data_IF_219737733995
#
_entry.id   IF_219737733995
#
_cell.length_a   1.000
_cell.length_b   1.000
_cell.length_c   1.000
_cell.angle_alpha   90.00
_cell.angle_beta   90.00
_cell.angle_gamma   90.00
#
_symmetry.space_group_name_H-M   'P 1'
#
loop_
_entity.id
_entity.type
_entity.pdbx_description
1 polymer ?
#
# COMPACT_ATOMS: atom_id res chain seq x y z
N UNK A 1 -16.03 -5.63 3.24
CA UNK A 1 -15.71 -4.20 3.87
C UNK A 1 -14.97 -3.34 3.21
N UNK A 2 -15.46 -1.92 2.99
CA UNK A 2 -14.87 -0.95 2.23
C UNK A 2 -14.85 0.43 2.95
N UNK A 3 -13.83 1.23 3.16
CA UNK A 3 -13.26 2.08 3.58
C UNK A 3 -13.08 3.33 2.83
N UNK A 4 -13.57 4.55 2.78
CA UNK A 4 -13.54 5.47 1.82
C UNK A 4 -12.83 6.66 3.00
N UNK A 5 -11.53 7.33 2.07
CA UNK A 5 -10.98 9.03 2.80
C UNK A 5 -10.94 10.04 2.04
N UNK A 6 -10.83 10.85 2.16
CA UNK A 6 -10.74 11.90 0.81
C UNK A 6 -10.18 11.49 -0.42
N UNK A 7 -9.20 10.89 -0.40
CA UNK A 7 -8.35 10.35 -1.24
C UNK A 7 -7.64 9.42 -2.00
N UNK A 8 -8.85 7.79 -0.74
CA UNK A 8 -8.11 6.89 -0.77
C UNK A 8 -9.52 5.75 -0.45
N UNK A 9 -9.34 4.67 -1.37
CA UNK A 9 -10.41 3.70 -1.00
C UNK A 9 -9.54 2.33 -0.59
N UNK A 10 -9.75 2.13 0.26
CA UNK A 10 -8.87 0.96 0.95
C UNK A 10 -10.29 -0.27 0.80
N UNK A 11 -9.96 -1.33 0.05
CA UNK A 11 -10.72 -2.26 -0.35
C UNK A 11 -10.56 -3.91 0.00
N UNK A 12 -11.01 -4.96 0.07
CA UNK A 12 -10.07 -5.98 0.62
C UNK A 12 -9.06 -6.59 -0.62
N UNK A 13 -7.73 -6.90 -0.14
CA UNK A 13 -6.88 -7.65 -0.97
C UNK A 13 -7.13 -8.65 -1.89
N UNK A 14 -7.68 -8.65 -3.14
CA UNK A 14 -7.51 -9.86 -3.93
C UNK A 14 -6.69 -10.71 -4.58
N UNK A 15 -6.72 -12.12 -4.56
CA UNK A 15 -5.75 -12.47 -5.42
C UNK A 15 -5.63 -11.53 -7.20
N UNK A 16 -5.88 -11.30 -7.57
CA UNK A 16 -5.28 -9.78 -8.75
C UNK A 16 -4.91 -9.23 -8.75
N UNK A 17 -4.41 -8.79 -7.11
CA UNK A 17 -3.73 -7.54 -6.48
C UNK A 17 -1.98 -8.26 -6.29
N UNK A 18 -2.10 -9.10 -6.56
CA UNK A 18 -0.61 -9.71 -6.41
C UNK A 18 0.47 -9.60 -7.04
N UNK A 19 -0.04 -9.36 -8.28
CA UNK A 19 1.46 -8.84 -9.16
C UNK A 19 1.58 -6.89 -8.84
N UNK A 20 0.80 -6.42 -8.72
CA UNK A 20 0.82 -5.25 -7.92
C UNK A 20 1.32 -4.71 -5.85
N UNK A 21 0.99 -6.06 -5.54
CA UNK A 21 1.98 -6.42 -4.23
C UNK A 21 3.37 -6.54 -4.61
N UNK A 22 3.42 -7.91 -5.32
CA UNK A 22 5.18 -8.10 -6.05
C UNK A 22 5.82 -6.68 -6.25
N UNK A 23 5.09 -6.41 -7.08
CA UNK A 23 5.74 -5.21 -7.75
C UNK A 23 6.02 -3.97 -6.49
N UNK A 24 5.26 -4.06 -5.32
CA UNK A 24 5.44 -3.05 -4.28
C UNK A 24 6.47 -3.74 -3.71
N UNK A 25 6.79 -5.18 -3.41
CA UNK A 25 8.23 -5.24 -2.14
C UNK A 25 8.98 -5.54 -3.46
N UNK A 26 9.10 -5.40 -4.87
CA UNK A 26 10.39 -5.40 -5.64
C UNK A 26 10.70 -3.79 -5.23
N UNK A 27 10.65 -3.06 -4.61
CA UNK A 27 10.96 -1.77 -4.46
C UNK A 27 11.60 -1.39 -3.74
N UNK A 28 13.55 -1.15 -4.05
CA UNK A 28 14.46 -1.36 -2.83
C UNK A 28 14.20 -0.27 -2.45
N UNK A 29 13.54 0.73 -2.32
CA UNK A 29 13.18 1.83 -1.35
C UNK A 29 12.14 1.45 -0.02
N UNK A 30 10.99 0.86 -0.97
CA UNK A 30 10.35 -0.11 0.39
C UNK A 30 10.45 -1.14 0.73
N UNK A 31 11.58 -1.94 0.49
CA UNK A 31 12.55 -2.54 1.58
C UNK A 31 13.44 -2.56 2.42
N UNK A 32 14.13 -0.96 1.76
CA UNK A 32 14.58 -0.32 2.87
C UNK A 32 14.19 -0.32 4.68
N UNK A 33 13.20 -0.19 5.05
CA UNK A 33 12.50 -0.27 6.20
C UNK A 33 12.17 -1.61 6.58
N UNK A 34 12.36 -2.35 6.39
CA UNK A 34 11.80 -3.47 6.40
C UNK A 34 12.78 -4.78 7.39
N UNK A 35 12.42 -5.02 8.53
CA UNK A 35 12.57 -6.46 8.53
C UNK A 35 12.08 -7.89 8.18
N UNK A 36 12.28 -8.76 8.42
CA UNK A 36 12.10 -10.19 7.87
C UNK A 36 10.59 -10.47 7.70
N UNK A 37 9.52 -9.97 7.95
CA UNK A 37 8.08 -10.11 7.10
C UNK A 37 7.99 -10.46 5.81
N UNK A 38 8.31 -11.46 5.27
CA UNK A 38 7.78 -11.43 4.11
C UNK A 38 6.40 -11.37 3.32
N UNK A 39 6.48 -10.29 2.65
CA UNK A 39 4.71 -9.75 1.65
C UNK A 39 3.99 -10.62 0.87
N UNK A 40 4.52 -11.51 0.84
CA UNK A 40 4.08 -11.91 -0.78
C UNK A 40 3.20 -12.98 -1.06
N UNK A 41 2.72 -13.00 0.87
CA UNK A 41 1.57 -13.57 1.01
C UNK A 41 -0.15 -13.03 1.13
N UNK A 42 0.42 -11.58 1.17
CA UNK A 42 -1.00 -11.20 1.81
C UNK A 42 -2.31 -11.22 0.86
N UNK A 43 -2.15 -11.52 -0.50
CA UNK A 43 -3.35 -11.24 -1.77
C UNK A 43 -4.20 -12.44 -0.96
N UNK A 44 -5.75 -12.02 -0.90
CA UNK A 44 -6.63 -13.02 -0.05
C UNK A 44 -6.33 -13.14 1.12
N UNK A 45 -5.69 -12.78 1.93
CA UNK A 45 -5.74 -12.85 3.63
C UNK A 45 -6.65 -12.08 3.91
N UNK A 46 -7.09 -12.06 5.02
CA UNK A 46 -8.54 -11.28 6.04
C UNK A 46 -7.72 -10.22 6.60
N UNK A 47 -8.49 -8.86 6.56
CA UNK A 47 -7.59 -8.25 7.26
C UNK A 47 -6.66 -7.35 6.46
N UNK A 48 -6.06 -7.29 5.46
CA UNK A 48 -5.35 -7.03 4.35
C UNK A 48 -6.53 -6.70 3.24
N UNK A 49 -5.89 -4.80 3.03
CA UNK A 49 -6.84 -3.73 2.30
C UNK A 49 -5.70 -3.22 1.10
N UNK A 50 -6.47 -3.32 -0.10
CA UNK A 50 -5.59 -2.64 -1.28
C UNK A 50 -5.77 -0.82 -0.70
N UNK A 51 -4.82 0.06 -1.04
CA UNK A 51 -4.75 1.33 -1.04
C UNK A 51 -5.19 1.79 -2.39
N UNK A 52 -6.27 2.28 -2.48
CA UNK A 52 -6.09 2.65 -4.34
C UNK A 52 -6.55 4.23 -4.29
N UNK A 53 -5.71 5.17 -4.94
CA UNK A 53 -6.58 6.06 -5.31
C UNK A 53 -7.57 6.45 -5.75
N UNK A 54 -8.78 7.33 -5.17
CA UNK A 54 -9.89 8.02 -5.82
C UNK A 54 -9.41 8.48 -7.28
N UNK A 55 -8.45 9.54 -7.24
CA UNK A 55 -8.77 10.42 -8.38
C UNK A 55 -8.32 9.30 -9.54
N UNK A 56 -7.52 8.24 -9.71
CA UNK A 56 -7.26 7.63 -11.10
C UNK A 56 -7.36 6.39 -10.75
N UNK A 57 -7.59 5.79 -9.72
CA UNK A 57 -7.66 4.36 -9.51
C UNK A 57 -6.37 3.21 -9.10
N UNK A 58 -5.30 4.29 -8.99
CA UNK A 58 -3.75 3.83 -8.98
C UNK A 58 -3.74 2.67 -7.85
N UNK A 59 -3.01 1.44 -7.78
CA UNK A 59 -2.42 1.15 -6.36
C UNK A 59 -1.25 2.21 -6.08
N UNK A 60 -1.42 1.97 -4.99
CA UNK A 60 -0.90 2.83 -4.01
C UNK A 60 0.04 2.41 -2.75
N UNK A 61 -0.71 1.13 -2.10
CA UNK A 61 0.34 -0.08 -1.38
C UNK A 61 -0.78 -0.73 -0.73
N UNK A 62 -0.44 -1.25 0.58
CA UNK A 62 -1.69 -1.81 1.04
C UNK A 62 -1.69 -1.58 2.91
N UNK A 63 -2.54 -1.72 3.62
CA UNK A 63 -2.61 -2.10 4.99
C UNK A 63 -3.33 -3.31 5.58
N UNK A 64 -2.96 -3.70 6.94
CA UNK A 64 -3.24 -4.84 7.75
C UNK A 64 -3.83 -4.10 8.92
N UNK A 65 -5.29 -4.39 8.95
CA UNK A 65 -5.94 -4.37 10.36
C UNK A 65 -6.03 -6.00 11.45
N UNK A 66 -4.79 -6.07 12.26
CA UNK A 66 -5.02 -6.89 12.88
C UNK A 66 -5.48 -6.90 14.49
N UNK A 67 -6.49 -6.97 14.84
CA UNK A 67 -7.18 -7.29 16.06
C UNK A 67 -6.24 -7.76 16.97
N UNK A 68 -6.00 -6.99 18.10
CA UNK A 68 -5.32 -7.52 19.36
C UNK A 68 -6.34 -8.14 20.76
N UNK A 69 -7.19 -7.75 20.40
CA UNK A 69 -8.18 -8.13 21.20
C UNK A 69 -8.45 -7.08 22.38
N UNK A 70 -9.69 -6.71 23.42
CA UNK A 70 -9.77 -5.00 23.97
C UNK A 70 -10.28 -4.45 23.29
N UNK A 71 -10.33 -4.41 21.92
CA UNK A 71 -10.70 -3.06 20.93
C UNK A 71 -9.70 -2.26 20.70
N UNK A 72 -8.46 -3.10 20.55
CA UNK A 72 -7.41 -2.46 19.97
C UNK A 72 -7.00 -3.07 18.89
N UNK A 73 -6.44 -2.29 17.59
CA UNK A 73 -5.81 -3.09 16.53
C UNK A 73 -4.78 -2.78 16.33
N UNK A 74 -3.92 -3.68 15.59
CA UNK A 74 -2.73 -3.58 15.28
C UNK A 74 -3.05 -3.19 14.06
N UNK A 75 -1.92 -1.86 13.18
CA UNK A 75 -1.79 -1.32 11.77
C UNK A 75 -1.05 -1.55 11.01
N UNK A 76 -1.06 -2.53 10.38
CA UNK A 76 0.53 -2.36 9.31
C UNK A 76 0.43 -2.09 8.19
N UNK A 77 1.41 -1.52 6.95
CA UNK A 77 1.37 -0.63 5.90
C UNK A 77 2.36 -0.71 5.19
N UNK A 78 2.23 -1.07 3.94
CA UNK A 78 3.23 -0.71 2.86
C UNK A 78 2.76 0.53 1.99
N UNK A 79 3.37 1.83 1.47
CA UNK A 79 2.91 2.58 0.43
C UNK A 79 3.75 2.77 -0.57
N UNK A 80 3.53 3.10 -1.42
CA UNK A 80 5.13 3.56 -2.54
C UNK A 80 5.35 4.88 -1.90
N UNK A 81 6.42 5.58 -2.40
CA UNK A 81 7.33 6.67 -2.00
C UNK A 81 6.58 7.69 -2.81
N UNK A 82 5.77 7.62 -3.98
CA UNK A 82 5.19 8.24 -4.79
C UNK A 82 3.83 8.05 -5.46
N UNK A 83 2.31 8.68 -4.80
CA UNK A 83 1.54 8.62 -6.27
C UNK A 83 1.75 9.56 -7.03
N UNK A 84 2.39 10.07 -8.37
CA UNK A 84 2.34 10.98 -9.27
C UNK A 84 1.21 10.95 -9.75
N UNK A 85 0.68 11.95 -9.71
CA UNK A 85 -0.64 12.82 -10.28
C UNK A 85 0.68 13.09 -11.33
N UNK A 86 0.11 13.09 -12.79
CA UNK A 86 0.91 13.50 -14.04
C UNK A 86 1.08 14.36 -14.59
N UNK A 87 2.10 14.85 -15.11
CA UNK A 87 2.52 15.26 -16.32
C UNK A 87 3.95 15.45 -15.92
N UNK A 88 4.85 15.56 -17.33
CA UNK A 88 6.35 15.62 -17.79
C UNK A 88 6.66 17.01 -17.85
N UNK A 89 7.65 17.01 -17.07
CA UNK A 89 8.42 18.11 -16.41
C UNK A 89 9.89 17.98 -15.80
N UNK A 90 11.01 18.22 -15.90
CA UNK A 90 12.17 18.02 -15.33
C UNK A 90 12.56 19.02 -14.49
N UNK A 91 12.59 18.16 -13.33
CA UNK A 91 12.89 18.96 -12.13
C UNK A 91 13.92 18.64 -11.17
N UNK A 92 15.25 18.66 -11.07
CA UNK A 92 15.90 19.14 -10.33
C UNK A 92 15.50 19.05 -8.63
N UNK A 93 16.07 18.04 -7.90
CA UNK A 93 16.20 18.24 -6.96
C UNK A 93 16.66 19.69 -6.13
N UNK A 94 15.97 20.60 -5.50
CA UNK A 94 16.88 21.34 -4.06
C UNK A 94 16.47 20.71 -2.75
N UNK A 95 17.96 20.15 -2.34
CA UNK A 95 18.27 19.79 -0.86
C UNK A 95 19.49 19.24 -1.11
N UNK A 96 20.68 19.43 -0.17
CA UNK A 96 21.62 19.26 -0.74
C UNK A 96 22.64 17.50 -0.94
#
# INVERSE_FOLDING_TARGET
>A
MRLETDRLILRPLTPADADLVADLDGDPEVMRYLGEAAASDVAGREGYFAAVEKAGGEFTGWFEFRPRGGGEVELGYRLRRRSRAGSSGSWRSPWP
#
